data_IF_332610895603
#
_entry.id   IF_332610895603
#
_cell.length_a   1.000
_cell.length_b   1.000
_cell.length_c   1.000
_cell.angle_alpha   90.00
_cell.angle_beta   90.00
_cell.angle_gamma   90.00
#
_symmetry.space_group_name_H-M   'P 1'
#
loop_
_entity.id
_entity.type
_entity.pdbx_description
1 polymer ?
#
# COMPACT_ATOMS: atom_id res chain seq x y z
N UNK A 1 43.29 -34.09 16.53
CA UNK A 1 43.30 -33.39 17.65
C UNK A 1 41.52 -33.14 17.75
N UNK A 2 40.50 -33.94 18.44
CA UNK A 2 39.68 -33.53 18.14
C UNK A 2 38.91 -31.98 19.40
N UNK A 3 38.84 -30.97 18.89
CA UNK A 3 38.84 -30.01 19.41
C UNK A 3 37.13 -29.43 19.69
N UNK A 4 36.99 -29.84 21.04
CA UNK A 4 35.64 -30.01 21.74
C UNK A 4 35.12 -28.27 21.84
N UNK A 5 33.97 -28.20 21.06
CA UNK A 5 33.04 -26.78 21.59
C UNK A 5 32.59 -26.61 22.65
N UNK A 6 33.28 -25.77 23.38
CA UNK A 6 32.52 -25.63 25.08
C UNK A 6 31.00 -25.04 24.44
N UNK A 7 30.20 -25.34 25.56
CA UNK A 7 28.73 -24.71 25.69
C UNK A 7 28.90 -23.29 25.90
N UNK A 8 29.86 -22.58 26.33
CA UNK A 8 29.49 -21.32 26.57
C UNK A 8 30.04 -20.39 24.95
N UNK A 9 31.15 -21.17 24.34
CA UNK A 9 31.61 -20.93 22.62
C UNK A 9 30.43 -20.67 21.95
N UNK A 10 29.64 -21.99 21.92
CA UNK A 10 28.33 -22.34 21.20
C UNK A 10 27.33 -21.26 21.62
N UNK A 11 26.84 -20.83 22.84
CA UNK A 11 25.88 -19.73 22.93
C UNK A 11 26.49 -18.35 22.56
N UNK A 12 27.76 -18.01 22.39
CA UNK A 12 28.31 -16.49 22.19
C UNK A 12 28.15 -16.86 20.54
N UNK A 13 28.61 -17.89 20.06
CA UNK A 13 28.47 -17.73 18.53
C UNK A 13 27.10 -17.64 18.08
N UNK A 14 26.27 -17.97 18.71
CA UNK A 14 24.60 -18.08 18.75
C UNK A 14 24.11 -16.67 18.75
N UNK A 15 24.64 -15.94 19.71
CA UNK A 15 24.33 -14.82 20.47
C UNK A 15 24.62 -13.82 19.10
N UNK A 16 25.98 -13.74 18.71
CA UNK A 16 26.60 -13.13 17.51
C UNK A 16 26.29 -13.29 16.18
N UNK A 17 25.80 -14.46 15.72
CA UNK A 17 24.82 -14.39 14.80
C UNK A 17 23.43 -14.15 14.73
N UNK A 18 22.97 -14.42 16.00
CA UNK A 18 21.50 -13.85 16.14
C UNK A 18 21.62 -11.98 16.22
N UNK A 19 22.68 -11.18 16.43
CA UNK A 19 22.67 -9.82 16.26
C UNK A 19 23.20 -9.91 15.33
N UNK A 20 23.57 -9.96 14.29
CA UNK A 20 24.36 -9.90 12.95
C UNK A 20 22.96 -10.05 12.21
N UNK A 21 22.41 -11.19 12.06
CA UNK A 21 21.48 -11.31 11.38
C UNK A 21 19.94 -10.24 11.78
N UNK A 22 19.50 -9.88 12.79
CA UNK A 22 18.67 -8.78 13.54
C UNK A 22 19.34 -7.91 12.84
N UNK A 23 20.46 -7.01 12.40
CA UNK A 23 20.74 -5.92 11.99
C UNK A 23 20.76 -6.03 10.69
N UNK A 24 20.84 -7.46 9.66
CA UNK A 24 21.00 -7.16 8.28
C UNK A 24 19.37 -7.47 7.95
N UNK A 25 18.32 -8.34 8.76
CA UNK A 25 17.14 -8.86 8.48
C UNK A 25 16.27 -7.41 7.75
N UNK A 26 16.35 -5.68 8.45
CA UNK A 26 15.53 -5.28 7.85
C UNK A 26 16.04 -4.90 6.78
N UNK A 27 17.30 -4.41 5.65
CA UNK A 27 18.00 -4.54 4.78
C UNK A 27 17.62 -5.24 3.78
N UNK A 28 17.21 -6.31 4.18
CA UNK A 28 16.76 -8.12 3.02
C UNK A 28 15.37 -8.08 2.83
N UNK A 29 14.48 -7.65 4.28
CA UNK A 29 13.06 -8.25 3.97
C UNK A 29 12.77 -6.90 3.08
N UNK A 30 11.91 -7.46 1.84
CA UNK A 30 11.06 -6.91 1.60
C UNK A 30 10.41 -5.62 2.19
N UNK A 31 9.78 -4.16 1.54
CA UNK A 31 9.21 -3.25 2.20
C UNK A 31 7.93 -2.83 2.03
N UNK A 32 7.06 -4.49 1.28
CA UNK A 32 5.69 -4.60 1.19
C UNK A 32 4.85 -3.95 2.42
N UNK A 33 5.03 -4.16 3.55
CA UNK A 33 4.18 -3.84 4.37
C UNK A 33 3.98 -2.95 4.86
N UNK A 34 4.80 -1.79 4.37
CA UNK A 34 4.82 -0.30 4.53
C UNK A 34 3.84 0.47 3.38
N UNK A 35 3.98 -0.53 2.35
CA UNK A 35 3.19 0.05 0.62
C UNK A 35 1.93 -0.22 1.13
N UNK A 36 1.69 -1.87 1.58
CA UNK A 36 0.51 -2.12 1.97
C UNK A 36 -0.55 -1.18 3.02
N UNK A 37 0.21 -0.59 4.01
CA UNK A 37 -0.28 0.24 4.90
C UNK A 37 -0.38 1.85 3.98
N UNK A 38 0.52 2.21 3.61
CA UNK A 38 0.23 3.64 3.01
C UNK A 38 -0.68 3.43 1.80
N UNK A 39 -0.89 2.86 0.87
CA UNK A 39 -2.28 2.38 0.10
C UNK A 39 -3.48 2.34 0.45
N UNK A 40 -3.21 1.49 1.91
CA UNK A 40 -5.08 1.10 2.69
C UNK A 40 -5.50 2.78 3.63
N UNK A 41 -4.13 3.23 3.57
CA UNK A 41 -4.10 5.32 4.02
C UNK A 41 -4.82 5.56 3.29
N UNK A 42 -4.10 5.39 1.75
CA UNK A 42 -4.59 6.63 0.83
C UNK A 42 -5.88 5.95 0.41
N UNK A 43 -6.35 4.99 -0.02
CA UNK A 43 -7.73 4.66 -0.21
C UNK A 43 -8.96 5.43 1.10
N UNK A 44 -8.40 4.98 1.95
CA UNK A 44 -9.26 5.41 3.18
C UNK A 44 -9.39 7.20 3.38
N UNK A 45 -8.54 7.59 2.98
CA UNK A 45 -8.59 9.29 2.93
C UNK A 45 -9.43 9.43 1.72
N UNK A 46 -9.50 8.83 0.59
CA UNK A 46 -10.32 9.13 -0.58
C UNK A 46 -11.91 8.96 -0.49
N UNK A 47 -12.23 7.85 0.21
CA UNK A 47 -13.76 7.06 0.83
C UNK A 47 -13.92 8.57 1.80
N UNK A 48 -13.01 9.28 2.91
CA UNK A 48 -13.60 9.90 3.67
C UNK A 48 -13.88 11.21 3.19
N UNK A 49 -12.91 11.48 1.73
CA UNK A 49 -13.05 12.70 1.16
C UNK A 49 -14.18 12.91 0.02
N UNK A 50 -14.41 11.39 0.05
CA UNK A 50 -16.03 11.44 -1.23
C UNK A 50 -17.25 11.38 -0.13
N UNK A 51 -17.41 10.56 0.95
CA UNK A 51 -18.49 11.23 1.93
C UNK A 51 -18.36 12.39 2.34
N UNK A 52 -17.32 12.82 2.81
CA UNK A 52 -17.46 14.15 3.33
C UNK A 52 -17.88 15.19 2.39
N UNK A 53 -17.68 15.09 0.87
CA UNK A 53 -18.10 16.18 0.06
C UNK A 53 -19.57 15.95 -0.38
N UNK A 54 -19.91 14.45 -0.28
CA UNK A 54 -20.99 14.08 -0.70
C UNK A 54 -20.84 14.04 -2.30
N UNK A 55 -20.04 13.74 -2.66
CA UNK A 55 -19.90 13.74 -4.64
C UNK A 55 -19.13 12.62 -4.90
N UNK A 56 -19.28 11.66 -5.53
CA UNK A 56 -18.57 11.00 -6.53
C UNK A 56 -16.60 11.78 -6.76
N UNK A 57 -15.69 11.07 -6.17
CA UNK A 57 -14.43 10.98 -6.22
C UNK A 57 -13.66 10.42 -7.20
N UNK A 58 -12.90 10.42 -8.24
CA UNK A 58 -11.77 9.79 -8.52
C UNK A 58 -10.45 9.93 -8.20
N UNK A 59 -9.59 8.28 -7.85
CA UNK A 59 -8.35 8.19 -7.63
C UNK A 59 -7.56 8.12 -8.58
N UNK A 60 -6.84 8.40 -9.03
CA UNK A 60 -5.62 8.08 -9.75
C UNK A 60 -4.49 7.45 -9.58
N UNK A 61 -3.91 6.75 -9.81
CA UNK A 61 -2.73 5.95 -9.29
C UNK A 61 -2.05 5.63 -10.82
N UNK A 62 -1.04 6.47 -10.76
CA UNK A 62 0.21 6.11 -12.15
C UNK A 62 1.19 4.82 -11.51
N UNK A 63 1.22 3.89 -12.00
CA UNK A 63 2.50 2.99 -12.18
C UNK A 63 3.94 3.50 -11.11
N UNK A 64 3.96 4.60 -11.42
CA UNK A 64 5.35 5.34 -10.51
C UNK A 64 5.06 5.33 -9.50
N UNK A 65 3.62 5.56 -9.15
CA UNK A 65 3.35 5.66 -7.58
C UNK A 65 2.44 7.28 -7.41
N UNK A 66 2.71 7.85 -8.65
CA UNK A 66 2.10 9.31 -8.48
C UNK A 66 0.21 9.21 -8.33
N UNK A 67 -0.32 10.05 -7.68
CA UNK A 67 -1.38 9.69 -7.47
C UNK A 67 -2.24 11.23 -7.09
N UNK A 68 -3.14 11.22 -7.89
CA UNK A 68 -4.18 12.52 -7.56
C UNK A 68 -5.80 12.06 -7.55
N UNK A 69 -6.16 13.23 -6.34
CA UNK A 69 -7.78 12.82 -6.09
C UNK A 69 -8.78 14.02 -7.16
N UNK A 70 -9.34 13.54 -7.55
CA UNK A 70 -10.30 14.64 -8.59
C UNK A 70 -11.72 14.43 -7.86
N UNK A 71 -12.68 15.17 -8.12
CA UNK A 71 -14.14 15.29 -7.79
C UNK A 71 -15.24 15.13 -8.82
N UNK A 72 -16.09 14.84 -8.96
CA UNK A 72 -17.02 15.03 -9.86
C UNK A 72 -17.33 16.34 -10.53
N UNK A 73 -17.84 16.91 -9.58
CA UNK A 73 -17.86 18.86 -9.78
C UNK A 73 -16.82 19.21 -10.03
N UNK A 74 -15.14 18.90 -9.65
CA UNK A 74 -14.25 19.59 -9.62
C UNK A 74 -13.29 18.80 -10.62
N UNK A 75 -13.44 18.05 -11.93
CA UNK A 75 -13.14 17.45 -12.87
C UNK A 75 -12.59 18.39 -13.66
N UNK A 76 -12.99 19.90 -13.63
CA UNK A 76 -12.43 21.12 -14.66
C UNK A 76 -12.00 22.18 -13.55
N UNK A 77 -11.86 21.86 -12.49
CA UNK A 77 -10.90 22.85 -11.51
C UNK A 77 -9.70 22.14 -10.90
N UNK A 78 -9.49 21.31 -11.09
CA UNK A 78 -7.88 20.31 -10.88
C UNK A 78 -8.05 19.37 -9.74
N UNK A 79 -6.54 18.78 -8.84
CA UNK A 79 -6.56 17.68 -8.28
C UNK A 79 -7.28 18.32 -6.86
N UNK A 80 -7.98 17.68 -6.28
CA UNK A 80 -8.51 17.85 -4.81
C UNK A 80 -7.07 17.56 -3.82
N UNK A 81 -6.52 16.85 -4.33
CA UNK A 81 -5.61 16.21 -4.29
C UNK A 81 -4.51 15.60 -4.20
N UNK A 82 -2.99 15.71 -4.38
CA UNK A 82 -1.93 14.80 -5.08
C UNK A 82 -0.96 14.42 -4.32
N UNK A 83 -0.19 13.59 -4.67
CA UNK A 83 1.37 12.99 -3.73
C UNK A 83 1.66 12.31 -4.66
N UNK A 84 2.61 11.42 -4.02
CA UNK A 84 3.28 10.35 -4.33
C UNK A 84 3.33 9.27 -3.47
N UNK A 85 3.36 7.67 -3.77
CA UNK A 85 3.47 6.44 -2.48
C UNK A 85 5.02 5.94 -2.99
N UNK A 86 5.70 6.21 -2.30
CA UNK A 86 7.17 5.84 -2.30
C UNK A 86 7.00 4.35 -2.17
N UNK A 87 8.11 3.89 -3.72
CA UNK A 87 7.82 2.29 -3.71
C UNK A 87 6.98 1.43 -4.70
N UNK A 88 5.76 2.17 -4.51
CA UNK A 88 4.61 1.20 -5.14
C UNK A 88 5.10 0.76 -6.87
N UNK A 89 4.92 -0.53 -7.01
CA UNK A 89 5.29 -0.90 -8.02
C UNK A 89 4.37 -1.60 -8.63
N UNK A 90 3.07 -1.11 -9.18
CA UNK A 90 2.08 -1.48 -9.17
C UNK A 90 1.18 -1.45 -10.76
N UNK A 91 0.48 -1.53 -11.41
CA UNK A 91 -0.30 -1.24 -12.67
C UNK A 91 -1.15 0.36 -12.43
N UNK A 92 -0.79 0.69 -13.32
CA UNK A 92 -1.98 2.49 -13.31
C UNK A 92 -3.35 1.61 -13.07
N UNK A 93 -4.25 2.56 -12.40
CA UNK A 93 -5.38 2.29 -11.86
C UNK A 93 -6.25 3.35 -11.14
N UNK A 94 -7.20 3.86 -11.88
CA UNK A 94 -8.19 4.33 -11.33
C UNK A 94 -9.43 4.00 -10.35
N UNK A 95 -9.40 4.45 -9.32
CA UNK A 95 -10.67 3.63 -8.55
C UNK A 95 -12.02 5.20 -8.61
N UNK A 96 -12.81 4.69 -8.53
CA UNK A 96 -14.34 5.50 -8.15
C UNK A 96 -14.63 5.13 -6.80
N UNK A 97 -14.95 6.52 -6.34
CA UNK A 97 -15.26 6.18 -5.06
C UNK A 97 -16.26 7.36 -4.56
N UNK A 98 -17.77 6.39 -4.07
CA UNK A 98 -18.90 7.36 -4.05
C UNK A 98 -19.23 7.46 -2.56
N UNK A 99 -20.21 8.36 -2.43
CA UNK A 99 -20.44 9.67 -1.35
C UNK A 99 -21.16 8.39 -0.41
N UNK A 100 -21.93 7.51 -0.33
CA UNK A 100 -22.13 6.51 0.25
C UNK A 100 -21.26 5.35 0.58
N UNK A 101 -20.17 5.57 0.55
CA UNK A 101 -18.88 5.01 1.39
C UNK A 101 -18.34 4.15 0.62
N UNK A 102 -18.89 3.71 -0.42
CA UNK A 102 -18.60 2.32 -1.38
C UNK A 102 -17.16 2.77 -2.73
N UNK A 103 -16.80 1.50 -3.14
CA UNK A 103 -15.57 1.84 -4.31
C UNK A 103 -15.63 0.79 -5.05
N UNK A 104 -15.22 1.22 -6.50
CA UNK A 104 -15.33 0.02 -7.56
C UNK A 104 -14.08 0.81 -8.20
N UNK A 105 -13.15 0.04 -9.33
CA UNK A 105 -12.38 0.22 -10.32
C UNK A 105 -13.37 0.42 -11.26
N UNK A 106 -12.02 1.96 -12.30
CA UNK A 106 -12.84 1.97 -13.35
C UNK A 106 -12.89 0.83 -14.04
N UNK A 107 -14.20 1.33 -15.00
CA UNK A 107 -13.99 0.08 -16.71
C UNK A 107 -12.72 -0.37 -16.93
N UNK A 108 -12.24 1.20 -17.25
CA UNK A 108 -10.59 0.74 -17.92
C UNK A 108 -9.67 0.09 -17.05
N UNK A 109 -10.15 0.15 -15.64
CA UNK A 109 -8.65 -0.56 -14.81
C UNK A 109 -9.46 -1.82 -14.40
N UNK A 110 -10.32 -2.36 -14.87
CA UNK A 110 -11.25 -3.16 -14.28
C UNK A 110 -10.13 -4.97 -14.23
N UNK A 111 -9.01 -4.91 -15.44
CA UNK A 111 -8.20 -5.91 -15.02
C UNK A 111 -6.83 -5.68 -13.87
N UNK A 112 -6.99 -4.67 -13.06
CA UNK A 112 -6.24 -4.23 -12.11
C UNK A 112 -6.89 -4.68 -10.96
N UNK A 113 -8.36 -5.35 -10.68
CA UNK A 113 -8.72 -5.54 -9.61
C UNK A 113 -8.22 -7.18 -8.68
N UNK A 114 -7.55 -7.99 -10.47
CA UNK A 114 -7.19 -9.05 -10.35
C UNK A 114 -5.70 -8.51 -9.17
N UNK A 115 -5.26 -8.00 -8.88
CA UNK A 115 -3.57 -7.51 -8.79
C UNK A 115 -3.91 -6.76 -7.48
N UNK A 116 -4.99 -5.95 -7.45
CA UNK A 116 -5.06 -5.17 -6.35
C UNK A 116 -6.96 -5.34 -5.23
N UNK A 117 -6.63 -6.47 -4.52
CA UNK A 117 -8.30 -6.70 -4.55
C UNK A 117 -8.89 -6.07 -2.97
N UNK A 118 -9.64 -4.93 -3.49
CA UNK A 118 -10.38 -4.51 -2.83
C UNK A 118 -11.36 -4.74 -2.53
N UNK A 119 -12.25 -4.60 -1.07
CA UNK A 119 -13.58 -4.38 -0.99
C UNK A 119 -14.35 -3.06 -1.70
N UNK A 120 -15.71 -3.85 -2.23
CA UNK A 120 -16.51 -2.33 -2.60
C UNK A 120 -17.10 -1.67 -1.81
N UNK A 121 -17.43 -2.55 -0.87
CA UNK A 121 -18.41 -1.72 0.17
C UNK A 121 -17.16 -1.45 1.22
N UNK A 122 -16.68 -1.92 1.68
CA UNK A 122 -15.50 -1.34 2.96
C UNK A 122 -14.88 -0.14 2.29
N UNK A 123 -13.92 -0.46 0.88
CA UNK A 123 -13.07 -0.12 0.41
C UNK A 123 -11.93 -0.27 1.31
N UNK A 124 -11.66 -1.34 1.56
CA UNK A 124 -10.39 -1.98 2.58
C UNK A 124 -9.36 -2.97 1.22
N UNK A 125 -8.40 -2.92 1.40
CA UNK A 125 -7.56 -3.95 0.14
C UNK A 125 -7.97 -5.48 1.13
N UNK A 126 -8.08 -6.43 0.79
CA UNK A 126 -8.22 -7.86 0.88
C UNK A 126 -6.73 -8.21 0.73
N UNK A 127 -6.02 -8.70 2.35
CA UNK A 127 -5.25 -9.14 2.22
C UNK A 127 -5.31 -10.57 1.50
N UNK A 128 -3.97 -11.42 1.03
CA UNK A 128 -4.05 -12.20 0.06
C UNK A 128 -4.42 -13.56 0.58
#
# INVERSE_FOLDING_TARGET
>A
MRSGFTLLEVLVVLILIGMAAGLVAPAVLPPDRAEESSLTALIGSARDAAVRRGEVVYLHIASTGQWHLRGAASLRRGALAEGRLTGFQGPAATLVLSPIGTCAFDVRSARVADAIPVDPLTCELRSP
#
